data_IF_623675934472
#
_entry.id   IF_623675934472
#
_cell.length_a   1.000
_cell.length_b   1.000
_cell.length_c   1.000
_cell.angle_alpha   90.00
_cell.angle_beta   90.00
_cell.angle_gamma   90.00
#
_symmetry.space_group_name_H-M   'P 1'
#
loop_
_entity.id
_entity.type
_entity.pdbx_description
1 polymer ?
#
# COMPACT_ATOMS: atom_id res chain seq x y z
N UNK A 1 9.27 1.27 -26.98
CA UNK A 1 9.32 2.29 -28.12
C UNK A 1 7.93 2.35 -28.75
N UNK A 2 6.93 2.16 -28.61
CA UNK A 2 5.72 2.04 -28.89
C UNK A 2 5.08 3.49 -28.66
N UNK A 3 5.32 4.21 -27.50
CA UNK A 3 4.66 5.24 -27.28
C UNK A 3 4.96 6.43 -28.42
N UNK A 4 5.50 6.51 -28.95
CA UNK A 4 5.63 7.46 -30.36
C UNK A 4 4.14 7.06 -31.11
N UNK A 5 4.01 6.04 -31.20
CA UNK A 5 3.11 5.57 -32.35
C UNK A 5 1.54 5.75 -31.97
N UNK A 6 1.21 6.08 -31.09
CA UNK A 6 0.13 6.07 -30.27
C UNK A 6 -0.75 7.12 -31.21
N UNK A 7 0.00 8.85 -31.13
CA UNK A 7 -0.80 9.58 -31.64
C UNK A 7 -1.96 9.33 -33.39
N UNK A 8 -0.68 8.58 -34.46
CA UNK A 8 -1.12 8.13 -35.56
C UNK A 8 -1.90 7.01 -35.34
N UNK A 9 -2.12 5.84 -34.58
CA UNK A 9 -3.52 4.68 -34.17
C UNK A 9 -4.27 6.13 -33.92
N UNK A 10 -4.68 6.55 -32.91
CA UNK A 10 -5.76 7.72 -32.39
C UNK A 10 -6.30 8.50 -33.31
N UNK A 11 -5.51 8.86 -34.73
CA UNK A 11 -5.75 9.73 -35.73
C UNK A 11 -6.51 8.33 -36.66
N UNK A 12 -5.92 7.13 -36.87
CA UNK A 12 -6.00 6.21 -37.93
C UNK A 12 -8.26 5.64 -37.85
N UNK A 13 -7.77 5.85 -36.03
CA UNK A 13 -9.52 5.40 -35.52
C UNK A 13 -10.42 6.36 -35.46
N UNK A 14 -10.03 7.70 -35.16
CA UNK A 14 -10.65 8.65 -35.42
C UNK A 14 -11.30 8.81 -36.23
N UNK A 15 -10.48 8.57 -37.75
CA UNK A 15 -10.82 8.91 -39.37
C UNK A 15 -11.73 8.22 -39.91
N UNK A 16 -11.54 6.37 -39.35
CA UNK A 16 -12.33 5.33 -39.48
C UNK A 16 -13.79 5.75 -39.21
N UNK A 17 -13.79 5.92 -37.64
CA UNK A 17 -15.26 6.07 -36.63
C UNK A 17 -16.06 7.44 -37.30
N UNK A 18 -15.06 8.47 -38.00
CA UNK A 18 -16.18 9.63 -38.56
C UNK A 18 -16.78 9.12 -39.48
N UNK A 19 -16.51 8.39 -40.49
CA UNK A 19 -17.15 7.67 -41.50
C UNK A 19 -18.33 7.02 -40.96
N UNK A 20 -18.09 6.03 -39.99
CA UNK A 20 -19.46 5.46 -39.40
C UNK A 20 -20.55 6.21 -38.60
N UNK A 21 -20.37 7.27 -38.38
CA UNK A 21 -20.87 7.79 -37.44
C UNK A 21 -22.41 8.66 -38.20
N UNK A 22 -22.50 8.57 -39.44
CA UNK A 22 -23.77 8.79 -39.97
C UNK A 22 -24.98 8.22 -39.54
N UNK A 23 -24.66 7.15 -39.26
CA UNK A 23 -25.97 5.57 -38.99
C UNK A 23 -25.94 5.06 -36.73
N UNK A 24 -27.32 5.48 -37.46
CA UNK A 24 -27.75 5.38 -35.67
C UNK A 24 -27.00 4.14 -35.36
N UNK A 25 -27.80 2.76 -35.86
CA UNK A 25 -27.44 1.36 -35.37
C UNK A 25 -25.80 1.12 -35.10
N UNK A 26 -24.53 1.75 -35.70
CA UNK A 26 -23.55 1.68 -35.95
C UNK A 26 -22.87 2.25 -34.84
N UNK A 27 -24.01 3.46 -34.12
CA UNK A 27 -23.06 4.24 -33.11
C UNK A 27 -23.18 3.53 -32.13
N UNK A 28 -24.74 3.17 -32.02
CA UNK A 28 -25.21 1.99 -30.53
C UNK A 28 -24.41 0.76 -30.40
N UNK A 29 -23.94 -0.15 -31.63
CA UNK A 29 -22.94 -0.97 -31.39
C UNK A 29 -21.47 -0.56 -31.57
N UNK A 30 -20.93 0.34 -31.39
CA UNK A 30 -19.74 1.48 -30.76
C UNK A 30 -19.58 1.57 -29.97
N UNK A 31 -20.70 2.15 -28.93
CA UNK A 31 -21.09 2.62 -27.63
C UNK A 31 -20.95 1.27 -27.17
N UNK A 32 -21.86 0.35 -27.17
CA UNK A 32 -21.80 -1.37 -26.36
C UNK A 32 -20.90 -1.96 -26.43
N UNK A 33 -19.80 -2.11 -27.80
CA UNK A 33 -18.63 -2.86 -27.75
C UNK A 33 -17.30 -1.90 -26.91
N UNK A 34 -17.54 -0.80 -26.97
CA UNK A 34 -16.91 0.00 -26.28
C UNK A 34 -16.86 -0.08 -25.09
N UNK A 35 -18.03 -0.26 -23.95
CA UNK A 35 -19.07 -0.23 -22.79
C UNK A 35 -18.42 -1.99 -22.32
N UNK A 36 -18.48 -2.58 -23.25
CA UNK A 36 -18.22 -4.30 -22.91
C UNK A 36 -16.42 -4.38 -23.06
N UNK A 37 -15.97 -4.03 -23.59
CA UNK A 37 -14.24 -3.85 -23.76
C UNK A 37 -13.85 -3.30 -22.40
N UNK A 38 -14.69 -2.53 -22.36
CA UNK A 38 -14.00 -1.19 -20.71
C UNK A 38 -14.27 -2.46 -19.67
N UNK A 39 -15.70 -3.19 -19.75
CA UNK A 39 -16.00 -3.28 -17.90
C UNK A 39 -15.01 -5.16 -18.94
N UNK A 40 -15.01 -5.96 -19.27
CA UNK A 40 -13.89 -7.18 -19.39
C UNK A 40 -12.62 -6.48 -18.93
N UNK A 41 -12.04 -5.28 -19.64
CA UNK A 41 -11.12 -4.62 -18.61
C UNK A 41 -10.67 -4.39 -17.45
N UNK A 42 -11.52 -3.71 -17.34
CA UNK A 42 -11.66 -3.54 -15.61
C UNK A 42 -12.18 -5.15 -14.76
N UNK A 43 -12.80 -5.77 -14.95
CA UNK A 43 -13.18 -6.92 -14.38
C UNK A 43 -11.95 -8.43 -14.57
N UNK A 44 -11.03 -8.82 -15.97
CA UNK A 44 -10.34 -9.21 -15.83
C UNK A 44 -9.03 -8.78 -15.66
N UNK A 45 -8.55 -7.63 -15.90
CA UNK A 45 -6.96 -6.75 -16.04
C UNK A 45 -7.05 -6.31 -14.34
N UNK A 46 -7.46 -4.92 -14.81
CA UNK A 46 -7.72 -4.01 -13.47
C UNK A 46 -7.97 -4.78 -11.74
N UNK A 47 -9.39 -5.37 -12.01
CA UNK A 47 -9.72 -5.62 -10.41
C UNK A 47 -8.67 -6.79 -10.04
N UNK A 48 -8.37 -8.16 -10.56
CA UNK A 48 -7.69 -8.77 -10.05
C UNK A 48 -6.61 -8.39 -10.06
N UNK A 49 -5.64 -7.48 -11.13
CA UNK A 49 -4.54 -6.82 -10.12
C UNK A 49 -4.23 -6.28 -9.17
N UNK A 50 -5.51 -5.57 -8.73
CA UNK A 50 -5.36 -4.64 -7.36
C UNK A 50 -5.39 -6.07 -6.49
N UNK A 51 -6.24 -6.38 -6.88
CA UNK A 51 -6.18 -7.67 -5.14
C UNK A 51 -5.12 -8.61 -5.48
N UNK A 52 -4.45 -8.75 -6.15
CA UNK A 52 -3.64 -9.92 -6.08
C UNK A 52 -1.89 -8.71 -5.75
N UNK A 53 -1.80 -7.35 -5.55
CA UNK A 53 -0.78 -6.37 -5.62
C UNK A 53 -0.47 -6.25 -3.68
N UNK A 54 0.78 -6.21 -3.69
CA UNK A 54 1.11 -6.34 -1.66
C UNK A 54 0.65 -5.06 -1.28
N UNK A 55 -0.40 -4.09 -1.93
CA UNK A 55 -0.67 -3.17 -1.30
C UNK A 55 -1.89 -3.49 -0.37
N UNK A 56 -2.57 -4.60 -1.41
CA UNK A 56 -3.53 -5.20 -0.50
C UNK A 56 -3.50 -5.78 0.66
N UNK A 57 -2.39 -6.01 1.21
CA UNK A 57 -1.64 -6.57 2.51
C UNK A 57 -2.20 -5.46 3.28
N UNK A 58 -2.20 -4.61 2.87
CA UNK A 58 -2.89 -3.08 3.87
C UNK A 58 -4.35 -3.28 4.13
N UNK A 59 -4.83 -3.27 2.99
CA UNK A 59 -6.00 -3.26 3.53
C UNK A 59 -6.54 -4.38 4.16
N UNK A 60 -6.23 -5.37 3.75
CA UNK A 60 -6.86 -6.70 4.58
C UNK A 60 -6.21 -6.79 6.52
N UNK A 61 -5.29 -5.88 6.13
CA UNK A 61 -4.79 -5.37 7.76
C UNK A 61 -5.80 -4.71 8.36
N UNK A 62 -5.89 -3.46 7.25
CA UNK A 62 -6.52 -2.96 8.40
C UNK A 62 -8.40 -3.18 8.78
N UNK A 63 -8.84 -4.51 7.71
CA UNK A 63 -10.14 -4.70 7.79
C UNK A 63 -9.94 -5.88 9.06
N UNK A 64 -8.89 -6.30 9.41
CA UNK A 64 -8.73 -7.13 10.02
C UNK A 64 -8.53 -6.52 11.19
N UNK A 65 -8.20 -5.58 11.86
CA UNK A 65 -7.64 -4.42 12.64
C UNK A 65 -8.69 -3.92 13.31
N UNK A 66 -9.72 -3.48 12.13
CA UNK A 66 -10.92 -2.95 12.46
C UNK A 66 -12.29 -4.49 13.47
N UNK A 67 -12.04 -5.44 13.19
CA UNK A 67 -12.37 -6.80 13.63
C UNK A 67 -11.98 -7.29 15.01
N UNK A 68 -10.82 -6.48 15.52
CA UNK A 68 -10.30 -6.67 16.51
C UNK A 68 -10.66 -5.96 17.87
N UNK A 69 -11.15 -6.07 19.04
CA UNK A 69 -11.28 -4.84 20.17
C UNK A 69 -10.52 -3.79 20.21
N UNK A 70 -11.24 -3.66 21.42
CA UNK A 70 -10.04 -1.85 21.45
C UNK A 70 -10.01 -0.75 19.96
N UNK A 71 -9.85 0.42 20.61
CA UNK A 71 -9.91 1.57 19.62
C UNK A 71 -8.73 1.42 19.23
N UNK A 72 -7.56 1.77 19.45
CA UNK A 72 -5.96 2.17 19.64
C UNK A 72 -5.15 0.95 18.89
N UNK A 73 -3.72 1.05 18.44
CA UNK A 73 -2.95 0.34 17.54
C UNK A 73 -1.84 0.42 17.50
N UNK A 74 -0.64 0.22 18.13
CA UNK A 74 0.36 0.48 17.69
C UNK A 74 0.99 -0.07 16.58
N UNK A 75 1.53 0.61 15.68
CA UNK A 75 2.56 0.32 14.17
C UNK A 75 3.89 1.11 14.27
N UNK A 76 4.54 -0.15 13.70
CA UNK A 76 5.90 0.67 13.69
C UNK A 76 5.89 0.30 12.02
N UNK A 77 6.81 0.42 11.69
CA UNK A 77 7.47 0.19 10.50
C UNK A 77 8.93 0.02 9.70
N UNK A 78 9.61 -0.76 9.50
CA UNK A 78 10.65 -1.63 9.35
C UNK A 78 11.64 -0.55 9.19
N UNK A 79 12.46 -0.59 10.38
CA UNK A 79 13.46 0.95 10.36
C UNK A 79 14.57 0.23 9.37
N UNK A 80 14.70 1.70 8.47
CA UNK A 80 15.84 1.72 8.00
C UNK A 80 17.31 1.38 8.54
N UNK A 81 17.84 1.63 10.13
CA UNK A 81 18.81 1.39 10.67
C UNK A 81 19.37 0.00 10.67
N UNK A 82 18.25 -0.82 10.99
CA UNK A 82 18.86 -2.33 11.67
C UNK A 82 19.55 -2.74 10.89
N UNK A 83 20.02 -2.76 9.44
CA UNK A 83 20.54 -3.63 8.18
C UNK A 83 21.95 -2.87 8.33
N UNK A 84 22.21 -1.24 7.96
CA UNK A 84 23.25 -0.97 7.94
C UNK A 84 23.07 -0.43 6.00
N UNK A 85 22.35 -0.84 5.37
CA UNK A 85 21.99 -1.02 4.24
C UNK A 85 20.82 -0.15 4.12
N UNK A 86 21.14 1.10 3.97
CA UNK A 86 20.28 2.36 3.32
C UNK A 86 20.26 2.47 1.69
N UNK A 87 21.24 0.91 1.18
CA UNK A 87 21.74 1.47 -0.19
C UNK A 87 20.87 0.81 -0.73
N UNK A 88 19.68 0.95 -1.10
CA UNK A 88 19.09 0.36 -2.06
C UNK A 88 17.14 0.36 -2.06
N UNK A 89 17.46 0.76 -0.72
CA UNK A 89 15.40 0.62 -0.58
C UNK A 89 15.13 2.27 -1.55
N UNK A 90 14.26 1.70 -2.16
CA UNK A 90 13.28 3.10 -3.20
C UNK A 90 13.07 3.94 -2.13
N UNK A 91 12.16 3.37 -0.75
CA UNK A 91 10.76 3.80 -0.57
C UNK A 91 11.08 4.33 0.77
N UNK A 92 10.72 4.88 1.40
CA UNK A 92 10.96 5.03 2.70
C UNK A 92 9.47 4.11 3.33
N UNK A 93 9.71 2.75 4.49
CA UNK A 93 8.83 2.03 4.73
C UNK A 93 7.63 2.58 5.90
N UNK A 94 8.35 3.68 6.54
CA UNK A 94 7.50 4.79 7.22
C UNK A 94 6.05 5.61 6.57
N UNK A 95 5.85 5.42 5.46
CA UNK A 95 5.00 5.90 4.17
C UNK A 95 3.67 4.62 4.60
N UNK A 96 3.79 3.87 4.92
CA UNK A 96 2.76 2.67 5.09
C UNK A 96 1.94 3.00 5.90
N UNK A 97 2.33 3.66 7.09
CA UNK A 97 1.65 4.11 8.40
C UNK A 97 0.12 5.19 8.26
N UNK A 98 0.30 5.98 7.43
CA UNK A 98 -0.46 6.81 6.66
C UNK A 98 -1.17 6.28 5.85
N UNK A 99 -0.65 5.13 5.14
CA UNK A 99 -1.91 4.24 4.14
C UNK A 99 -2.53 3.13 4.67
N UNK A 100 -2.34 2.98 6.02
CA UNK A 100 -2.54 1.89 7.00
C UNK A 100 -3.69 2.50 7.43
N UNK A 101 -3.50 3.67 7.52
CA UNK A 101 -4.17 4.96 8.31
C UNK A 101 -5.55 5.06 7.58
N UNK A 102 -5.75 4.76 6.32
CA UNK A 102 -6.49 4.81 5.32
C UNK A 102 -7.44 3.86 4.99
N UNK A 103 -7.09 2.73 5.38
CA UNK A 103 -8.03 1.34 5.81
C UNK A 103 -8.44 0.72 6.72
N UNK A 104 -8.31 1.52 8.11
CA UNK A 104 -8.54 1.22 9.45
C UNK A 104 -9.37 2.43 10.05
N UNK A 105 -10.81 2.16 10.78
CA UNK A 105 -10.76 3.01 11.65
C UNK A 105 -10.57 3.38 13.23
N UNK A 106 -9.33 2.25 13.34
CA UNK A 106 -9.04 2.14 14.59
C UNK A 106 -7.31 3.30 14.62
N UNK A 107 -7.65 4.23 16.16
CA UNK A 107 -6.65 4.92 16.06
C UNK A 107 -5.12 4.30 15.57
N UNK A 108 -4.79 5.13 14.41
CA UNK A 108 -2.98 4.46 14.85
C UNK A 108 -2.16 5.69 15.58
N UNK A 109 -1.65 4.64 16.79
CA UNK A 109 -0.14 4.93 17.33
C UNK A 109 1.09 4.58 16.75
N UNK A 110 1.96 5.33 16.20
CA UNK A 110 3.44 5.11 16.34
C UNK A 110 4.54 5.99 16.94
N UNK A 111 5.19 5.02 17.82
CA UNK A 111 5.74 5.04 18.96
C UNK A 111 7.49 5.82 18.46
N UNK A 112 7.68 5.21 17.00
CA UNK A 112 8.77 5.48 16.11
C UNK A 112 9.26 6.52 15.88
N UNK A 113 10.62 7.30 15.42
CA UNK A 113 10.59 8.88 14.83
C UNK A 113 10.77 7.98 13.32
N UNK A 114 10.08 9.42 13.18
CA UNK A 114 9.80 9.23 11.10
C UNK A 114 11.47 10.29 10.56
N UNK A 115 12.60 9.06 10.22
CA UNK A 115 13.34 10.02 9.43
C UNK A 115 13.15 10.88 8.40
N UNK A 116 13.32 12.20 8.37
CA UNK A 116 13.03 12.80 7.64
C UNK A 116 14.16 13.44 6.80
N UNK A 117 14.98 13.40 5.60
CA UNK A 117 15.87 13.49 4.94
C UNK A 117 17.34 12.75 4.68
N UNK A 118 16.83 12.04 3.89
CA UNK A 118 18.14 10.63 3.41
C UNK A 118 18.72 11.76 2.21
N UNK A 119 19.77 12.01 2.32
CA UNK A 119 20.72 12.67 0.95
C UNK A 119 20.74 11.74 -0.59
N UNK A 120 21.17 10.91 0.15
CA UNK A 120 20.98 9.21 -1.35
C UNK A 120 19.96 9.48 -2.06
N UNK A 121 18.62 10.00 -1.66
CA UNK A 121 17.58 9.87 -2.36
C UNK A 121 16.89 11.32 -2.92
N UNK A 122 17.53 12.87 -2.82
CA UNK A 122 17.97 13.97 -3.52
C UNK A 122 17.06 13.56 -4.88
N UNK A 123 17.90 12.99 -5.64
CA UNK A 123 17.59 12.67 -6.79
C UNK A 123 16.36 11.57 -7.55
N UNK A 124 15.56 11.12 -6.83
CA UNK A 124 15.10 9.76 -6.57
C UNK A 124 13.48 10.47 -6.46
N UNK A 125 13.07 9.76 -8.23
CA UNK A 125 11.09 10.56 -7.99
C UNK A 125 10.50 9.70 -6.94
N UNK A 126 10.68 9.01 -5.95
CA UNK A 126 10.23 8.94 -4.51
C UNK A 126 10.88 9.81 -3.06
N UNK A 127 11.39 10.56 -3.54
CA UNK A 127 12.01 11.79 -2.28
C UNK A 127 10.76 11.95 -1.55
N UNK A 128 9.92 12.23 -1.69
CA UNK A 128 8.68 12.95 -1.08
C UNK A 128 8.11 11.68 -0.19
N UNK A 129 8.68 10.29 0.18
CA UNK A 129 8.59 9.24 1.08
C UNK A 129 9.75 9.69 2.51
N UNK A 130 10.22 10.44 1.93
CA UNK A 130 11.82 10.59 2.71
C UNK A 130 11.60 11.95 3.31
N UNK A 131 10.67 12.65 2.89
CA UNK A 131 10.48 14.38 3.29
C UNK A 131 9.47 14.35 3.90
N UNK A 132 8.49 12.98 4.40
CA UNK A 132 7.23 13.01 5.28
C UNK A 132 7.82 13.51 6.37
N UNK A 133 6.95 14.57 6.77
CA UNK A 133 6.85 14.54 8.55
C UNK A 133 5.66 14.00 9.56
N UNK A 134 6.71 13.50 10.23
CA UNK A 134 5.32 13.11 11.26
C UNK A 134 4.76 13.86 11.73
N UNK A 135 2.71 13.54 11.92
CA UNK A 135 1.94 14.37 11.95
C UNK A 135 1.83 14.25 13.74
N UNK A 136 1.62 14.84 14.36
CA UNK A 136 1.16 14.66 15.79
C UNK A 136 0.38 13.82 16.62
N UNK A 137 -0.70 13.70 15.84
CA UNK A 137 -1.59 12.87 15.72
C UNK A 137 -1.46 11.17 15.97
N UNK A 138 0.10 11.18 15.67
CA UNK A 138 0.44 9.56 15.69
C UNK A 138 0.99 9.34 17.05
N UNK A 139 1.18 9.80 17.66
CA UNK A 139 1.71 10.13 18.88
C UNK A 139 1.13 9.36 20.00
N UNK A 140 1.75 8.38 20.43
CA UNK A 140 0.96 7.30 21.23
C UNK A 140 0.89 7.95 22.43
N UNK A 141 -0.54 7.68 23.36
CA UNK A 141 -1.59 8.47 23.86
C UNK A 141 -1.57 7.60 25.27
N UNK A 142 -1.29 5.93 24.78
CA UNK A 142 -2.16 5.32 25.90
C UNK A 142 -1.49 3.72 25.30
N UNK A 143 -1.76 2.69 26.28
CA UNK A 143 -1.58 1.55 25.92
C UNK A 143 -1.97 0.83 24.18
N UNK A 144 -1.52 0.35 23.79
CA UNK A 144 -2.06 -0.53 22.63
C UNK A 144 -1.92 -1.29 22.66
N UNK A 145 -3.39 -2.35 22.78
CA UNK A 145 -2.90 -3.95 22.91
C UNK A 145 -2.86 -4.48 21.77
N UNK A 146 -2.80 -4.22 20.42
CA UNK A 146 -2.21 -4.85 19.14
C UNK A 146 -1.30 -3.97 18.95
N UNK A 147 -0.40 -4.70 17.95
CA UNK A 147 0.98 -3.91 17.60
C UNK A 147 0.87 -4.73 16.18
N UNK A 148 0.76 -3.63 14.52
CA UNK A 148 1.03 -3.82 13.70
C UNK A 148 2.36 -3.71 13.33
N UNK A 149 3.14 -4.69 12.98
CA UNK A 149 4.67 -4.46 12.45
C UNK A 149 4.52 -4.64 10.60
N UNK A 150 4.72 -3.38 10.06
CA UNK A 150 4.85 -3.62 8.61
C UNK A 150 6.70 -3.60 7.88
N UNK A 151 6.83 -4.91 7.37
CA UNK A 151 8.47 -4.92 6.83
C UNK A 151 8.41 -5.02 5.06
N UNK A 152 9.56 -4.15 4.56
CA UNK A 152 9.38 -4.51 2.98
C UNK A 152 10.50 -5.80 3.23
N UNK A 153 10.03 -6.32 2.17
CA UNK A 153 10.85 -7.65 2.03
C UNK A 153 10.86 -9.24 2.54
N UNK A 154 9.68 -9.13 3.35
CA UNK A 154 9.40 -10.59 4.59
C UNK A 154 10.90 -10.84 5.18
N UNK A 155 11.82 -9.78 5.32
CA UNK A 155 12.52 -10.05 6.72
C UNK A 155 11.83 -9.61 7.99
N UNK A 156 11.08 -10.25 8.56
CA UNK A 156 10.21 -9.73 9.96
C UNK A 156 11.71 -9.28 10.79
N UNK A 157 11.60 -8.41 10.92
CA UNK A 157 12.17 -7.81 12.13
C UNK A 157 12.28 -8.76 13.05
N UNK A 158 13.12 -9.85 13.23
CA UNK A 158 12.68 -10.19 14.69
C UNK A 158 13.76 -9.56 15.99
N UNK A 159 13.22 -8.42 15.97
CA UNK A 159 13.20 -7.38 16.91
C UNK A 159 12.11 -7.40 18.23
N UNK A 160 12.34 -8.73 19.38
CA UNK A 160 12.07 -8.03 20.77
C UNK A 160 10.40 -8.26 20.96
N UNK A 161 9.83 -9.64 21.35
CA UNK A 161 9.04 -9.51 22.51
C UNK A 161 8.92 -11.18 22.60
N UNK A 162 9.46 -11.61 23.41
CA UNK A 162 9.10 -13.26 23.66
C UNK A 162 7.56 -13.80 24.50
N UNK A 163 6.86 -12.22 24.31
CA UNK A 163 5.70 -12.41 25.16
C UNK A 163 4.37 -12.15 24.01
N UNK A 164 4.68 -12.63 22.69
CA UNK A 164 3.26 -11.79 21.89
C UNK A 164 2.85 -13.04 20.98
N UNK A 165 1.28 -13.30 20.88
CA UNK A 165 0.91 -14.29 19.48
C UNK A 165 0.64 -13.44 18.59
N UNK A 166 1.18 -14.09 17.74
CA UNK A 166 0.96 -13.62 16.26
C UNK A 166 -0.60 -13.92 15.69
N UNK A 167 -1.62 -13.00 15.60
CA UNK A 167 -3.12 -13.01 14.96
C UNK A 167 -2.83 -13.29 13.91
N UNK A 168 -2.54 -12.30 12.91
CA UNK A 168 -2.68 -12.50 11.08
C UNK A 168 -1.44 -12.13 10.60
N UNK A 169 -1.11 -12.54 9.53
CA UNK A 169 -0.09 -12.34 8.58
C UNK A 169 -0.34 -12.30 6.99
N UNK A 170 0.12 -10.94 6.75
CA UNK A 170 -0.29 -10.69 5.22
C UNK A 170 0.99 -10.40 4.41
N UNK A 171 1.18 -11.48 3.66
CA UNK A 171 1.98 -11.47 2.56
C UNK A 171 1.80 -11.80 0.91
N UNK A 172 0.89 -11.33 0.23
CA UNK A 172 0.84 -10.81 -0.64
C UNK A 172 1.90 -10.38 -1.78
N UNK A 173 2.26 -10.81 -2.54
CA UNK A 173 3.48 -10.81 -3.38
C UNK A 173 3.23 -10.76 -4.80
N UNK A 174 2.55 -9.65 -5.87
CA UNK A 174 2.64 -9.78 -7.24
C UNK A 174 4.00 -9.75 -7.83
N UNK A 175 5.19 -9.32 -7.33
CA UNK A 175 6.31 -9.13 -8.20
C UNK A 175 6.37 -7.55 -9.14
N UNK A 176 5.13 -7.19 -9.25
CA UNK A 176 4.74 -6.19 -9.82
C UNK A 176 5.39 -4.66 -9.34
N UNK A 177 5.41 -4.48 -8.27
CA UNK A 177 6.31 -3.27 -7.62
C UNK A 177 7.39 -4.30 -6.74
N UNK A 178 8.04 -3.22 -6.75
CA UNK A 178 9.86 -3.18 -5.66
C UNK A 178 9.41 -3.08 -4.41
N UNK A 179 8.54 -2.14 -3.83
CA UNK A 179 7.92 -1.96 -2.44
C UNK A 179 6.70 -3.35 -2.40
N UNK A 180 7.38 -3.95 -1.51
CA UNK A 180 5.98 -5.32 -0.90
C UNK A 180 6.20 -5.07 0.58
N UNK A 181 4.83 -4.77 1.39
CA UNK A 181 4.84 -4.90 2.46
C UNK A 181 4.22 -5.79 3.01
N UNK A 182 4.99 -6.55 3.61
CA UNK A 182 4.50 -7.54 4.90
C UNK A 182 3.62 -7.04 5.85
N UNK A 183 2.39 -7.23 6.55
CA UNK A 183 1.72 -6.94 7.39
C UNK A 183 1.82 -8.29 8.48
N UNK A 184 2.36 -7.39 9.94
CA UNK A 184 2.28 -8.76 11.00
C UNK A 184 1.48 -7.71 12.04
N UNK A 185 0.12 -8.96 12.66
CA UNK A 185 -0.51 -8.37 13.52
C UNK A 185 -0.15 -9.03 14.52
N UNK A 186 0.05 -8.50 15.63
CA UNK A 186 0.02 -9.37 17.27
C UNK A 186 -0.62 -8.59 18.27
N UNK A 187 -0.99 -9.59 19.06
CA UNK A 187 -1.54 -8.90 20.49
C UNK A 187 -0.25 -8.55 21.77
N UNK A 188 -0.29 -7.98 22.34
CA UNK A 188 0.31 -7.15 23.53
C UNK A 188 0.15 -7.74 24.64
N UNK A 189 0.72 -9.41 25.21
CA UNK A 189 0.43 -9.93 26.32
C UNK A 189 0.72 -8.66 27.23
N UNK A 190 -0.40 -7.92 28.10
CA UNK A 190 -0.20 -6.93 28.90
C UNK A 190 0.24 -7.73 30.12
N UNK A 191 1.45 -7.89 30.03
CA UNK A 191 2.46 -8.43 31.74
C UNK A 191 1.67 -7.29 32.67
N UNK A 192 1.18 -7.88 33.53
CA UNK A 192 1.02 -7.37 34.66
C UNK A 192 2.31 -6.61 35.30
N UNK A 193 2.63 -5.76 35.00
CA UNK A 193 3.54 -4.92 36.03
C UNK A 193 2.72 -3.80 37.07
N UNK A 194 1.80 -4.98 37.71
CA UNK A 194 1.65 -4.11 39.33
C UNK A 194 2.72 -4.88 40.07
N UNK A 195 3.59 -4.21 40.19
CA UNK A 195 4.02 -4.73 42.02
C UNK A 195 5.12 -3.61 41.59
#
# INVERSE_FOLDING_TARGET
YTLPLLPVFFMAGGYGLKMLVGKRVVRAHLLLTSLTLSFIIYSFGYLPFFKTTAMNNLTLAGEMLDKLPGNGVEVTAGHPDQRGDLHGRGVNPVITIPLLDLFTRKEICNGQRWTSKEESHKNSSVRFTWELWKPPYYNCKGDARYRVEISDDGAVAESTGRDTSIIAVFQQKSGAFRFSPLVIIREKNLSITDQ
#
